data_IF_581383799150
#
_entry.id   IF_581383799150
#
_cell.length_a   1.000
_cell.length_b   1.000
_cell.length_c   1.000
_cell.angle_alpha   90.00
_cell.angle_beta   90.00
_cell.angle_gamma   90.00
#
_symmetry.space_group_name_H-M   'P 1'
#
loop_
_entity.id
_entity.type
_entity.pdbx_description
1 polymer ?
#
# COMPACT_ATOMS: atom_id res chain seq x y z
N UNK A 1 12.49 16.53 -22.21
CA UNK A 1 13.02 15.59 -21.19
C UNK A 1 13.31 16.41 -19.50
N UNK A 2 13.79 17.70 -20.10
CA UNK A 2 14.54 18.38 -18.76
C UNK A 2 12.81 18.31 -17.75
N UNK A 3 11.76 18.76 -18.11
CA UNK A 3 10.69 18.94 -16.80
C UNK A 3 10.47 17.77 -16.30
N UNK A 4 10.71 16.46 -16.31
CA UNK A 4 10.55 15.29 -15.49
C UNK A 4 11.61 15.22 -14.82
N UNK A 5 12.96 15.03 -14.61
CA UNK A 5 13.95 15.48 -14.38
C UNK A 5 13.81 16.09 -13.14
N UNK A 6 13.41 17.31 -13.26
CA UNK A 6 13.47 18.09 -12.48
C UNK A 6 12.05 18.13 -11.70
N UNK A 7 11.04 17.78 -11.98
CA UNK A 7 9.81 17.10 -11.30
C UNK A 7 10.21 15.99 -10.26
N UNK A 8 11.06 15.06 -10.24
CA UNK A 8 11.75 13.96 -9.35
C UNK A 8 12.59 14.71 -8.32
N UNK A 9 13.82 15.46 -8.75
CA UNK A 9 14.25 16.32 -8.37
C UNK A 9 13.88 17.25 -6.85
N UNK A 10 12.45 17.28 -7.03
CA UNK A 10 11.85 18.43 -6.32
C UNK A 10 10.73 17.92 -5.09
N UNK A 11 10.59 16.39 -5.82
CA UNK A 11 9.41 15.84 -5.12
C UNK A 11 9.83 15.43 -3.88
N UNK A 12 9.15 15.82 -2.95
CA UNK A 12 9.10 15.08 -1.31
C UNK A 12 7.71 14.45 -1.09
N UNK A 13 7.90 13.27 -0.92
CA UNK A 13 7.04 12.59 -0.41
C UNK A 13 6.66 12.74 1.19
N UNK A 14 5.25 12.58 1.14
CA UNK A 14 4.67 13.12 2.61
C UNK A 14 4.98 12.50 3.57
N UNK A 15 5.75 13.58 4.53
CA UNK A 15 6.75 13.04 5.46
C UNK A 15 5.52 11.73 6.61
N UNK A 16 5.47 11.06 6.99
CA UNK A 16 5.38 10.01 8.01
C UNK A 16 6.07 10.21 9.23
N UNK A 17 7.20 10.80 9.60
CA UNK A 17 8.06 10.84 10.49
C UNK A 17 7.84 11.43 11.81
N UNK A 18 6.52 12.32 12.13
CA UNK A 18 6.09 12.73 12.83
C UNK A 18 4.88 11.93 13.16
N UNK A 19 4.85 10.89 12.98
CA UNK A 19 4.15 9.62 13.70
C UNK A 19 4.45 9.56 15.26
N UNK A 20 3.73 10.43 16.43
CA UNK A 20 3.81 10.30 17.81
C UNK A 20 3.33 8.95 18.15
N UNK A 21 3.58 7.87 18.19
CA UNK A 21 3.01 7.03 19.18
C UNK A 21 2.45 7.46 20.17
N UNK A 22 1.19 6.90 20.36
CA UNK A 22 -0.01 7.73 20.97
C UNK A 22 0.74 8.76 22.10
N UNK A 23 0.64 9.98 22.38
CA UNK A 23 0.34 10.61 23.67
C UNK A 23 -0.78 11.02 23.23
N UNK A 24 -2.15 11.07 23.70
CA UNK A 24 -3.38 11.22 24.22
C UNK A 24 -3.20 12.56 23.78
N UNK A 25 -3.95 13.62 23.00
CA UNK A 25 -4.11 14.77 22.47
C UNK A 25 -5.55 14.74 22.59
N UNK A 26 -6.16 15.60 23.94
CA UNK A 26 -7.80 15.59 24.09
C UNK A 26 -8.50 16.35 22.72
N UNK A 27 -9.11 15.55 22.49
CA UNK A 27 -10.77 16.17 21.84
C UNK A 27 -10.39 16.98 20.24
N UNK A 28 -10.14 16.20 19.54
CA UNK A 28 -10.72 16.41 17.70
C UNK A 28 -11.26 15.70 17.33
N UNK A 29 -12.48 15.43 17.42
CA UNK A 29 -13.52 14.33 16.53
C UNK A 29 -13.12 14.16 14.95
N UNK A 30 -12.11 14.55 14.26
CA UNK A 30 -11.61 14.18 12.92
C UNK A 30 -9.84 14.18 13.08
N UNK A 31 -9.63 12.87 13.88
CA UNK A 31 -8.36 12.29 13.86
C UNK A 31 -7.90 11.76 12.24
N UNK A 32 -7.68 12.86 11.62
CA UNK A 32 -6.80 12.05 10.10
C UNK A 32 -6.22 10.88 10.58
N UNK A 33 -5.69 9.64 10.13
CA UNK A 33 -4.97 9.34 10.70
C UNK A 33 -3.41 9.57 10.27
N UNK A 34 -2.37 9.86 10.90
CA UNK A 34 -1.06 11.03 11.04
C UNK A 34 -0.18 10.04 10.02
N UNK A 35 -0.62 8.87 9.82
CA UNK A 35 0.00 8.06 8.75
C UNK A 35 -0.09 7.67 7.64
N UNK A 36 0.49 6.57 7.00
CA UNK A 36 0.21 5.95 5.02
C UNK A 36 -1.39 5.70 5.81
N UNK A 37 -1.54 5.73 4.24
CA UNK A 37 -3.49 4.57 4.58
C UNK A 37 -2.52 3.13 4.60
N UNK A 38 -3.50 2.12 5.23
CA UNK A 38 -3.22 1.04 4.83
C UNK A 38 -3.08 0.61 3.51
N UNK A 39 -2.37 -0.15 3.15
CA UNK A 39 -1.81 -0.61 1.89
C UNK A 39 -1.79 -2.40 1.93
N UNK A 40 -2.80 -2.67 0.48
CA UNK A 40 -1.99 -4.01 0.00
C UNK A 40 -1.39 -4.35 -0.88
N UNK A 41 -0.28 -4.95 -1.15
CA UNK A 41 0.48 -5.01 -2.40
C UNK A 41 -0.50 -6.49 -2.96
N UNK A 42 -0.61 -6.14 -4.39
CA UNK A 42 -0.80 -6.99 -5.19
C UNK A 42 0.34 -6.82 -6.06
N UNK A 43 1.01 -8.60 -6.23
CA UNK A 43 1.99 -9.08 -6.92
C UNK A 43 2.14 -10.24 -7.88
N UNK A 44 2.39 -9.70 -8.89
CA UNK A 44 3.02 -10.98 -9.67
C UNK A 44 3.76 -12.09 -8.92
N UNK A 45 3.59 -13.48 -9.32
CA UNK A 45 4.42 -14.45 -8.76
C UNK A 45 5.50 -14.74 -9.95
N UNK A 46 5.80 -14.47 -11.31
CA UNK A 46 7.05 -14.57 -12.29
C UNK A 46 7.24 -13.43 -12.33
N UNK A 47 8.67 -12.93 -11.35
CA UNK A 47 9.33 -11.94 -11.74
C UNK A 47 10.59 -12.35 -12.88
N UNK A 48 10.62 -11.03 -13.33
CA UNK A 48 11.85 -11.13 -13.83
C UNK A 48 13.65 -10.89 -12.61
N UNK A 49 14.33 -11.55 -13.36
CA UNK A 49 15.45 -11.98 -12.22
C UNK A 49 15.87 -11.08 -11.76
N UNK A 50 15.78 -9.63 -11.91
CA UNK A 50 15.70 -8.51 -10.32
C UNK A 50 14.98 -8.09 -10.02
N UNK A 51 13.71 -8.75 -9.80
CA UNK A 51 12.35 -8.19 -8.86
C UNK A 51 12.57 -9.48 -8.20
N UNK A 52 12.79 -10.87 -8.45
CA UNK A 52 12.91 -12.08 -6.93
C UNK A 52 13.57 -11.31 -5.88
N UNK A 53 14.29 -10.24 -6.14
CA UNK A 53 15.11 -10.32 -4.32
C UNK A 53 14.27 -9.47 -3.82
N UNK A 54 13.37 -8.94 -4.03
CA UNK A 54 12.96 -7.40 -3.61
C UNK A 54 11.28 -8.35 -3.28
N UNK A 55 11.21 -8.52 -2.10
CA UNK A 55 9.77 -8.50 -1.26
C UNK A 55 8.66 -7.81 -1.64
N UNK A 56 9.00 -6.25 -1.25
CA UNK A 56 8.41 -5.40 -1.61
C UNK A 56 8.64 -4.38 -2.76
N UNK A 57 9.29 -4.98 -3.91
CA UNK A 57 9.70 -4.21 -5.03
C UNK A 57 10.14 -2.93 -4.82
N UNK A 58 10.88 -2.49 -3.82
CA UNK A 58 11.90 -1.20 -3.33
C UNK A 58 10.89 -0.77 -2.29
N UNK A 59 9.41 -0.68 -2.37
CA UNK A 59 8.41 0.17 -1.20
C UNK A 59 9.37 0.18 0.06
N UNK A 60 9.85 -0.59 0.87
CA UNK A 60 10.74 -0.53 1.62
C UNK A 60 11.89 0.87 1.98
N UNK A 61 12.02 1.04 0.79
CA UNK A 61 13.00 2.37 0.84
C UNK A 61 12.35 3.58 0.79
N UNK A 62 10.68 3.56 0.34
CA UNK A 62 9.91 4.15 0.72
C UNK A 62 9.16 4.50 2.38
N UNK A 63 8.64 3.26 2.89
CA UNK A 63 8.39 3.52 4.14
C UNK A 63 8.58 1.76 4.92
N UNK A 64 9.42 1.36 5.73
CA UNK A 64 9.54 0.11 6.32
C UNK A 64 7.55 -0.14 6.75
N UNK A 65 7.21 -1.60 6.57
CA UNK A 65 5.96 -1.70 7.26
C UNK A 65 5.04 -1.40 6.13
N UNK A 66 4.89 -0.58 5.60
CA UNK A 66 4.21 0.18 4.23
C UNK A 66 3.04 -0.90 4.41
N UNK A 67 3.46 -1.94 3.64
CA UNK A 67 2.31 -3.07 3.56
C UNK A 67 1.77 -3.72 4.51
N UNK A 68 0.62 -4.03 4.45
CA UNK A 68 -0.08 -4.88 5.66
C UNK A 68 -0.20 -6.06 5.07
N UNK A 69 -0.24 -6.45 3.98
CA UNK A 69 -0.37 -7.83 3.16
C UNK A 69 0.45 -7.41 1.57
N UNK A 70 0.67 -8.76 1.65
CA UNK A 70 1.37 -9.19 0.42
C UNK A 70 0.33 -10.00 -0.65
N UNK A 71 -0.54 -10.07 -1.62
CA UNK A 71 -1.48 -10.68 -2.27
C UNK A 71 -0.56 -11.48 -3.55
N UNK A 72 -0.14 -12.56 -3.85
CA UNK A 72 0.67 -12.76 -4.99
C UNK A 72 -0.79 -13.52 -6.17
N UNK A 73 0.06 -13.13 -7.26
CA UNK A 73 -1.35 -13.47 -8.59
C UNK A 73 -0.19 -14.37 -9.37
N UNK A 74 -0.88 -15.32 -10.30
CA UNK A 74 -0.08 -15.89 -11.43
C UNK A 74 0.15 -14.74 -12.22
N UNK A 75 1.43 -14.87 -13.35
CA UNK A 75 1.86 -14.65 -14.38
C UNK A 75 3.06 -13.31 -13.77
N UNK A 76 3.20 -12.68 -14.87
CA UNK A 76 4.02 -11.30 -14.18
C UNK A 76 3.63 -10.50 -14.98
N UNK A 77 4.50 -8.75 -14.48
CA UNK A 77 3.43 -7.56 -14.85
C UNK A 77 3.03 -7.18 -16.62
N UNK A 78 3.22 -7.96 -17.52
CA UNK A 78 2.74 -7.83 -18.51
C UNK A 78 1.47 -9.04 -18.93
N UNK A 79 1.81 -10.31 -18.08
CA UNK A 79 0.72 -11.48 -18.56
C UNK A 79 -0.29 -11.69 -17.34
N UNK A 80 -0.24 -10.76 -16.01
CA UNK A 80 -1.27 -10.71 -15.47
C UNK A 80 -2.58 -10.12 -15.71
N UNK A 81 -2.50 -9.07 -16.54
CA UNK A 81 -4.02 -9.13 -16.98
C UNK A 81 -4.08 -9.54 -18.29
N UNK A 82 -3.60 -10.76 -18.84
CA UNK A 82 -4.31 -11.09 -19.70
C UNK A 82 -5.70 -11.77 -19.47
N UNK A 83 -6.22 -12.54 -20.19
CA UNK A 83 -7.60 -13.03 -20.43
C UNK A 83 -7.31 -14.28 -19.02
N UNK A 84 -6.33 -14.86 -19.76
CA UNK A 84 -5.92 -15.84 -18.41
C UNK A 84 -5.64 -15.63 -17.08
N UNK A 85 -5.44 -14.73 -16.88
CA UNK A 85 -4.77 -14.68 -15.40
C UNK A 85 -6.02 -13.31 -14.32
N UNK A 86 -6.46 -12.32 -15.20
CA UNK A 86 -7.20 -11.32 -15.20
C UNK A 86 -8.15 -11.71 -13.93
N UNK A 87 -8.88 -12.82 -13.41
CA UNK A 87 -9.76 -13.41 -12.76
C UNK A 87 -8.74 -13.22 -11.58
N UNK A 88 -7.68 -13.32 -11.37
CA UNK A 88 -7.21 -13.98 -10.08
C UNK A 88 -6.98 -12.89 -9.74
N UNK A 89 -6.76 -11.47 -10.57
CA UNK A 89 -6.16 -10.33 -10.40
C UNK A 89 -7.79 -9.48 -9.09
N UNK A 90 -8.72 -10.13 -10.20
CA UNK A 90 -9.97 -9.25 -9.90
C UNK A 90 -10.39 -9.86 -8.22
N UNK A 91 -9.81 -11.15 -7.88
CA UNK A 91 -10.33 -12.01 -6.74
C UNK A 91 -8.97 -11.46 -5.83
N UNK A 92 -7.78 -11.36 -6.34
CA UNK A 92 -7.01 -10.64 -5.20
C UNK A 92 -7.11 -9.07 -4.80
N UNK A 93 -8.01 -8.57 -5.50
CA UNK A 93 -8.23 -6.97 -5.77
C UNK A 93 -9.70 -7.13 -4.82
N UNK A 94 -10.43 -7.78 -5.05
CA UNK A 94 -11.81 -8.10 -4.15
C UNK A 94 -11.33 -8.70 -2.72
N UNK A 95 -10.66 -8.94 -2.07
CA UNK A 95 -10.05 -9.95 -1.19
C UNK A 95 -8.95 -8.84 -0.29
N UNK A 96 -8.45 -7.79 -1.06
CA UNK A 96 -7.74 -6.90 -0.64
C UNK A 96 -8.51 -5.73 -0.35
N UNK A 97 -10.13 -5.60 -0.80
CA UNK A 97 -10.65 -4.29 -0.01
C UNK A 97 -11.56 -5.01 1.20
N UNK A 98 -12.01 -5.75 0.68
CA UNK A 98 -12.63 -6.69 2.34
C UNK A 98 -11.42 -6.43 3.27
N UNK A 99 -9.95 -6.98 3.34
CA UNK A 99 -9.14 -6.57 4.08
C UNK A 99 -8.66 -5.33 4.62
N UNK A 100 -8.97 -3.96 3.89
CA UNK A 100 -9.05 -2.88 3.83
C UNK A 100 -10.11 -2.44 4.78
N UNK A 101 -11.17 -2.81 4.28
CA UNK A 101 -12.13 -2.43 5.29
C UNK A 101 -12.47 -2.92 6.47
N UNK A 102 -11.88 -4.30 6.58
CA UNK A 102 -12.05 -4.80 7.90
C UNK A 102 -10.94 -4.12 9.28
N UNK A 103 -9.83 -3.31 8.14
CA UNK A 103 -9.04 -2.56 9.15
C UNK A 103 -9.14 -1.39 9.50
N UNK A 104 -10.34 -0.44 8.81
CA UNK A 104 -10.75 0.34 8.99
C UNK A 104 -12.16 0.58 9.84
N UNK A 105 -13.11 -0.43 9.70
CA UNK A 105 -14.10 -0.97 10.67
C UNK A 105 -13.49 -1.00 12.22
N UNK A 106 -12.51 -1.07 12.68
CA UNK A 106 -11.97 -1.44 13.94
C UNK A 106 -11.81 -0.04 14.66
N UNK A 107 -12.17 1.15 14.07
CA UNK A 107 -12.26 1.81 14.82
C UNK A 107 -13.77 2.24 15.86
N UNK A 108 -14.15 1.67 16.91
CA UNK A 108 -15.41 1.64 17.54
C UNK A 108 -16.20 2.90 17.91
N UNK A 109 -17.06 3.38 17.04
CA UNK A 109 -18.36 4.05 17.38
C UNK A 109 -18.71 3.87 18.81
N UNK A 110 -18.08 3.72 19.71
CA UNK A 110 -18.62 3.94 21.29
C UNK A 110 -18.18 5.34 21.78
N UNK A 111 -19.76 5.99 21.63
CA UNK A 111 -20.64 7.14 22.11
C UNK A 111 -22.16 6.58 22.27
N UNK A 112 -22.61 6.42 23.25
CA UNK A 112 -23.96 6.33 23.46
C UNK A 112 -24.07 6.51 25.36
#
# INVERSE_FOLDING_TARGET
MVQAVEMLSSWHGPDWSELKVGKESNGSLNAVPIGPPPTILIRATENSFLESQQSHLGWDEYKQDFFKRIIRVPGNHFTMFTDDHVAYVADALHEACQLLERLTAVVPSNAS
#
